data_IF_985003783164
#
_entry.id   IF_985003783164
#
_cell.length_a   1.000
_cell.length_b   1.000
_cell.length_c   1.000
_cell.angle_alpha   90.00
_cell.angle_beta   90.00
_cell.angle_gamma   90.00
#
_symmetry.space_group_name_H-M   'P 1'
#
loop_
_entity.id
_entity.type
_entity.pdbx_description
1 polymer ?
#
# COMPACT_ATOMS: atom_id res chain seq x y z
N UNK A 1 9.15 14.72 14.76
CA UNK A 1 8.85 13.64 15.60
C UNK A 1 7.88 12.68 13.81
N UNK A 2 8.95 11.76 13.17
CA UNK A 2 7.93 11.07 12.21
C UNK A 2 7.72 9.90 12.92
N UNK A 3 6.04 9.63 13.27
CA UNK A 3 5.69 8.28 13.77
C UNK A 3 5.37 7.28 12.41
N UNK A 4 6.46 6.27 12.73
CA UNK A 4 6.41 5.28 11.53
C UNK A 4 4.45 5.22 11.75
N UNK A 5 4.14 5.01 9.98
CA UNK A 5 2.68 5.11 9.74
C UNK A 5 2.39 3.40 10.12
N UNK A 6 2.85 3.15 9.67
CA UNK A 6 2.74 1.69 9.73
C UNK A 6 3.69 0.63 10.40
N UNK A 7 3.67 1.02 12.19
CA UNK A 7 4.48 0.06 13.01
C UNK A 7 4.32 -1.55 13.01
N UNK A 8 5.25 -2.51 13.35
CA UNK A 8 5.14 -4.19 13.63
C UNK A 8 3.41 -4.49 13.87
N UNK A 9 3.26 -3.30 14.91
CA UNK A 9 1.68 -3.96 15.46
C UNK A 9 0.67 -3.50 14.49
N UNK A 10 0.62 -2.34 13.51
CA UNK A 10 -0.11 -2.40 12.53
C UNK A 10 -0.46 -3.44 11.55
N UNK A 11 0.57 -3.50 11.20
CA UNK A 11 1.07 -4.29 10.42
C UNK A 11 0.75 -6.41 10.46
N UNK A 12 0.94 -6.48 11.62
CA UNK A 12 0.67 -7.65 12.49
C UNK A 12 -0.90 -7.58 12.09
N UNK A 13 -1.73 -6.71 12.71
CA UNK A 13 -2.84 -6.63 12.34
C UNK A 13 -3.45 -6.48 11.19
N UNK A 14 -3.13 -5.55 10.29
CA UNK A 14 -3.26 -5.99 8.90
C UNK A 14 -3.20 -7.08 8.31
N UNK A 15 -2.14 -7.52 8.17
CA UNK A 15 -1.48 -8.49 6.93
C UNK A 15 -2.48 -9.57 6.57
N UNK A 16 -2.96 -10.34 7.48
CA UNK A 16 -3.48 -11.24 7.66
C UNK A 16 -5.08 -11.03 7.20
N UNK A 17 -5.63 -10.17 6.82
CA UNK A 17 -7.04 -9.32 6.23
C UNK A 17 -6.70 -9.21 4.51
N UNK A 18 -5.06 -8.99 4.06
CA UNK A 18 -4.90 -8.94 2.84
C UNK A 18 -5.09 -10.26 1.96
N UNK A 19 -5.56 -9.86 0.81
CA UNK A 19 -5.49 -10.72 -0.20
C UNK A 19 -4.13 -11.42 -0.53
N UNK A 20 -3.86 -12.32 -0.82
CA UNK A 20 -2.35 -13.04 -1.13
C UNK A 20 -2.54 -12.83 -2.75
N UNK A 21 -0.91 -12.30 -3.19
CA UNK A 21 -0.96 -11.91 -4.37
C UNK A 21 -1.01 -12.72 -5.51
N UNK A 22 -2.27 -12.56 -6.50
CA UNK A 22 -2.26 -12.95 -7.88
C UNK A 22 -1.24 -13.40 -8.33
N UNK A 23 -1.45 -15.14 -9.16
CA UNK A 23 -0.38 -15.45 -10.07
C UNK A 23 0.65 -14.93 -10.95
N UNK A 24 1.44 -14.80 -11.42
CA UNK A 24 2.27 -13.64 -12.47
C UNK A 24 2.98 -14.74 -12.98
N UNK A 25 1.74 -15.12 -14.34
CA UNK A 25 2.03 -16.26 -15.28
C UNK A 25 3.32 -15.83 -16.49
N UNK A 26 4.07 -14.51 -16.40
CA UNK A 26 4.32 -14.26 -17.10
C UNK A 26 5.82 -13.45 -16.28
N UNK A 27 6.13 -13.59 -15.63
CA UNK A 27 7.80 -13.19 -14.73
C UNK A 27 7.95 -11.53 -15.27
N UNK A 28 6.65 -10.89 -14.55
CA UNK A 28 6.37 -10.09 -14.34
C UNK A 28 7.15 -8.95 -12.90
N UNK A 29 7.53 -7.68 -13.18
CA UNK A 29 8.07 -7.38 -11.94
C UNK A 29 7.56 -7.74 -10.82
N UNK A 30 8.15 -8.04 -9.76
CA UNK A 30 7.56 -8.01 -8.33
C UNK A 30 6.98 -6.76 -8.01
N UNK A 31 5.65 -6.92 -7.48
CA UNK A 31 4.63 -5.60 -6.90
C UNK A 31 5.88 -5.03 -5.86
N UNK A 32 5.66 -3.99 -4.85
CA UNK A 32 6.03 -3.51 -3.92
C UNK A 32 5.34 -3.64 -2.72
N UNK A 33 6.34 -4.19 -1.57
CA UNK A 33 5.67 -5.25 -0.58
C UNK A 33 4.37 -4.34 -0.11
N UNK A 34 3.89 -5.27 0.18
CA UNK A 34 2.28 -4.94 0.86
C UNK A 34 2.37 -3.40 2.13
N UNK A 35 3.41 -4.10 2.92
CA UNK A 35 3.65 -3.13 4.08
C UNK A 35 3.93 -1.44 3.55
N UNK A 36 4.39 -1.77 2.81
CA UNK A 36 4.97 -0.15 1.79
C UNK A 36 3.87 0.47 1.12
N UNK A 37 3.03 -0.41 0.34
CA UNK A 37 1.92 0.24 -0.30
C UNK A 37 1.51 0.41 0.83
N UNK A 38 0.92 -0.01 1.73
CA UNK A 38 0.23 0.16 3.22
C UNK A 38 0.53 1.90 3.87
N UNK A 39 1.88 1.75 3.88
CA UNK A 39 2.29 3.19 4.39
C UNK A 39 2.08 4.25 3.24
N UNK A 40 2.38 3.99 2.38
CA UNK A 40 1.57 5.28 1.01
C UNK A 40 0.46 6.06 1.14
N UNK A 41 -0.54 4.50 0.98
CA UNK A 41 -1.65 4.21 1.69
C UNK A 41 -2.54 5.63 2.76
N UNK A 42 -1.85 4.72 4.05
CA UNK A 42 -2.15 6.24 5.11
C UNK A 42 -1.34 7.01 5.47
N UNK A 43 -0.62 7.11 4.79
CA UNK A 43 -0.07 9.03 4.36
C UNK A 43 -0.95 9.68 3.32
N UNK A 44 -1.06 9.45 2.37
CA UNK A 44 -2.56 9.94 1.93
C UNK A 44 -3.77 10.15 2.37
N UNK A 45 -4.45 9.06 2.97
CA UNK A 45 -5.63 9.49 3.79
C UNK A 45 -5.80 10.03 4.97
N UNK A 46 -4.42 10.07 5.88
CA UNK A 46 -4.03 11.07 7.07
C UNK A 46 -3.89 12.54 6.67
N UNK A 47 -2.77 12.73 5.45
CA UNK A 47 -2.37 13.98 4.83
C UNK A 47 -3.91 14.73 4.10
N UNK A 48 -4.86 13.86 3.47
CA UNK A 48 -5.71 14.45 2.71
C UNK A 48 -5.13 14.77 1.25
N UNK A 49 -4.16 14.88 1.24
CA UNK A 49 -3.24 14.92 -0.44
C UNK A 49 -3.73 14.24 -1.81
N UNK A 50 -3.87 14.55 -2.73
CA UNK A 50 -4.19 14.00 -4.09
C UNK A 50 -3.21 12.60 -3.79
N UNK A 51 -3.53 11.32 -4.24
CA UNK A 51 -2.54 10.65 -5.08
C UNK A 51 -1.82 11.45 -5.89
N UNK A 52 -1.63 11.57 -6.60
CA UNK A 52 -0.45 12.01 -7.80
C UNK A 52 0.52 12.77 -6.73
N UNK A 53 0.84 13.74 -5.81
CA UNK A 53 1.03 13.73 -4.44
C UNK A 53 2.33 13.70 -3.72
N UNK A 54 1.78 11.52 -3.43
CA UNK A 54 2.59 10.83 -3.13
C UNK A 54 4.19 10.90 -3.05
N UNK A 55 4.78 11.49 -2.30
CA UNK A 55 6.07 11.41 -2.25
C UNK A 55 6.84 10.22 -2.57
N UNK A 56 6.78 9.54 -3.89
CA UNK A 56 7.11 8.67 -4.61
C UNK A 56 8.60 7.87 -4.67
N UNK A 57 9.72 8.72 -4.02
CA UNK A 57 10.82 8.66 -3.51
C UNK A 57 11.05 8.12 -2.64
N UNK A 58 10.22 8.27 -0.84
CA UNK A 58 10.03 7.91 0.33
C UNK A 58 9.26 6.91 0.03
N UNK A 59 8.34 6.35 -0.83
CA UNK A 59 7.53 4.76 -0.19
C UNK A 59 7.98 4.14 -1.54
N UNK A 60 8.64 4.10 -2.81
CA UNK A 60 9.25 3.62 -3.53
C UNK A 60 8.25 3.07 -4.83
N UNK A 61 6.67 3.67 -4.20
CA UNK A 61 5.74 3.90 -5.88
C UNK A 61 4.88 4.87 -5.97
N UNK A 62 4.26 5.14 -7.06
CA UNK A 62 3.36 6.30 -7.48
C UNK A 62 2.12 6.03 -6.21
N UNK A 63 1.50 7.48 -5.96
CA UNK A 63 0.52 7.25 -5.28
C UNK A 63 -0.78 6.15 -6.03
N UNK A 64 -0.74 6.37 -7.52
CA UNK A 64 -1.62 5.65 -8.46
C UNK A 64 -1.56 4.16 -7.52
N UNK A 65 -0.59 3.62 -7.94
CA UNK A 65 -0.20 2.20 -7.49
C UNK A 65 -0.77 2.16 -5.89
N UNK A 66 -0.94 3.06 -4.84
CA UNK A 66 -1.45 2.71 -3.92
C UNK A 66 -2.90 2.98 -3.57
N UNK A 67 -3.48 3.43 -4.45
CA UNK A 67 -4.80 4.18 -4.59
C UNK A 67 -5.61 2.56 -5.72
N UNK A 68 -5.06 1.54 -6.71
CA UNK A 68 -4.90 0.48 -6.96
C UNK A 68 -5.05 -0.65 -6.38
N UNK A 69 -3.92 -0.61 -5.59
CA UNK A 69 -3.71 -1.32 -4.35
C UNK A 69 -5.03 -1.56 -3.35
N UNK A 70 -5.41 -0.13 -2.82
CA UNK A 70 -6.33 -0.17 -1.90
C UNK A 70 -7.75 -0.56 -2.67
N UNK A 71 -8.00 -0.49 -3.71
CA UNK A 71 -9.28 -0.85 -4.83
C UNK A 71 -9.30 -2.21 -4.50
N UNK A 72 -8.03 -2.71 -5.28
CA UNK A 72 -8.13 -4.37 -5.12
C UNK A 72 -8.42 -4.89 -3.88
N UNK A 73 -7.42 -4.10 -2.73
CA UNK A 73 -8.01 -4.80 -1.69
C UNK A 73 -9.28 -4.69 -1.28
N UNK A 74 -10.24 -3.76 -1.45
CA UNK A 74 -11.57 -3.40 -1.10
C UNK A 74 -12.45 -4.30 -1.62
N UNK A 75 -11.98 -4.40 -3.06
CA UNK A 75 -12.85 -5.49 -3.39
C UNK A 75 -12.78 -7.18 -3.19
N UNK A 76 -11.36 -7.17 -2.87
CA UNK A 76 -11.50 -8.79 -2.34
C UNK A 76 -12.05 -8.84 -0.81
N UNK A 77 -12.17 -7.78 -0.04
CA UNK A 77 -12.57 -8.28 1.50
C UNK A 77 -14.44 -7.93 1.02
N UNK A 78 -14.87 -7.85 0.31
CA UNK A 78 -16.31 -7.70 -0.15
C UNK A 78 -17.36 -9.06 -0.15
#
# INVERSE_FOLDING_TARGET
>A
MGHELVTDEIWAAVRPLLPEEPPKPKGRRPRLPDRDALRGIVFVLRSGLPWEMLPGEVFGCSGMTCWRRLRDWQQAGA
#
